data_IF_883619602200
#
_entry.id   IF_883619602200
#
_cell.length_a   1.000
_cell.length_b   1.000
_cell.length_c   1.000
_cell.angle_alpha   90.00
_cell.angle_beta   90.00
_cell.angle_gamma   90.00
#
_symmetry.space_group_name_H-M   'P 1'
#
loop_
_entity.id
_entity.type
_entity.pdbx_description
1 polymer ?
#
# COMPACT_ATOMS: atom_id res chain seq x y z
N UNK A 1 -2.33 -6.79 22.07
CA UNK A 1 -1.04 -6.92 21.39
C UNK A 1 -0.75 -8.12 21.32
N UNK A 2 -0.10 -8.13 20.24
CA UNK A 2 0.18 -9.78 19.63
C UNK A 2 2.07 -9.33 19.93
N UNK A 3 2.78 -10.60 19.94
CA UNK A 3 3.46 -10.78 20.17
C UNK A 3 4.13 -11.97 19.41
N UNK A 4 5.51 -11.75 18.74
CA UNK A 4 5.78 -12.61 17.46
C UNK A 4 7.49 -13.07 18.62
N UNK A 5 7.72 -13.87 18.25
CA UNK A 5 9.27 -14.46 18.91
C UNK A 5 9.94 -15.18 17.86
N UNK A 6 10.97 -14.50 17.69
CA UNK A 6 11.87 -15.19 16.79
C UNK A 6 13.30 -15.69 17.24
N UNK A 7 13.73 -17.02 17.18
CA UNK A 7 14.23 -18.04 17.68
C UNK A 7 15.49 -18.44 16.49
N UNK A 8 17.11 -18.38 16.96
CA UNK A 8 17.86 -18.61 15.95
C UNK A 8 18.90 -18.78 16.56
N UNK A 9 19.78 -20.51 16.18
CA UNK A 9 21.07 -21.02 16.63
C UNK A 9 22.43 -20.05 16.57
N UNK A 10 22.20 -19.43 15.53
CA UNK A 10 22.97 -18.07 15.23
C UNK A 10 23.09 -16.95 16.13
N UNK A 11 24.33 -17.05 17.24
CA UNK A 11 23.63 -15.82 18.28
C UNK A 11 24.13 -14.45 17.39
N UNK A 12 24.97 -14.15 16.31
CA UNK A 12 25.30 -12.80 15.84
C UNK A 12 24.10 -12.80 14.56
N UNK A 13 23.62 -11.28 14.58
CA UNK A 13 23.53 -10.14 13.91
C UNK A 13 22.19 -10.30 13.32
N UNK A 14 20.65 -11.88 14.04
CA UNK A 14 19.62 -12.02 13.50
C UNK A 14 18.87 -10.98 13.83
N UNK A 15 18.95 -10.03 15.03
CA UNK A 15 18.20 -8.89 15.00
C UNK A 15 18.01 -7.97 13.91
N UNK A 16 19.54 -7.59 13.25
CA UNK A 16 19.85 -6.58 12.22
C UNK A 16 19.23 -7.20 11.04
N UNK A 17 19.32 -8.57 10.70
CA UNK A 17 18.89 -8.72 9.18
C UNK A 17 17.22 -9.17 9.58
N UNK A 18 16.39 -9.10 10.35
CA UNK A 18 14.96 -9.08 10.82
C UNK A 18 14.72 -7.29 10.58
N UNK A 19 15.42 -6.55 11.44
CA UNK A 19 15.10 -4.88 11.06
C UNK A 19 15.31 -4.30 9.70
N UNK A 20 16.44 -4.95 8.85
CA UNK A 20 16.79 -4.66 7.64
C UNK A 20 15.38 -5.23 6.58
N UNK A 21 15.13 -6.60 6.81
CA UNK A 21 13.85 -7.09 6.08
C UNK A 21 12.73 -6.49 6.06
N UNK A 22 12.34 -6.12 7.41
CA UNK A 22 11.07 -4.95 7.79
C UNK A 22 11.42 -3.79 7.17
N UNK A 23 12.10 -3.22 7.15
CA UNK A 23 13.05 -1.87 6.94
C UNK A 23 13.03 -1.73 5.14
N UNK A 24 13.41 -2.94 4.59
CA UNK A 24 13.43 -2.89 3.04
C UNK A 24 11.94 -3.42 2.52
N UNK A 25 10.38 -3.64 2.87
CA UNK A 25 9.43 -4.24 2.91
C UNK A 25 8.66 -2.90 3.08
N UNK A 26 8.78 -1.83 4.00
CA UNK A 26 8.72 -0.56 4.10
C UNK A 26 8.64 0.49 2.98
N UNK A 27 10.41 0.52 3.11
CA UNK A 27 10.68 1.16 1.75
C UNK A 27 9.75 0.80 0.51
N UNK A 28 9.71 -1.15 -0.26
CA UNK A 28 9.04 -0.94 -1.20
C UNK A 28 7.58 -1.11 -1.23
N UNK A 29 6.80 -1.08 -0.29
CA UNK A 29 5.46 -0.56 -0.16
C UNK A 29 5.39 1.07 0.05
N UNK A 30 6.09 1.76 0.33
CA UNK A 30 6.21 3.34 -0.06
C UNK A 30 6.27 3.68 -1.67
N UNK A 31 7.09 3.22 -2.31
CA UNK A 31 7.67 3.28 -3.54
C UNK A 31 6.59 2.75 -4.22
N UNK A 32 5.32 1.94 -4.09
CA UNK A 32 4.27 1.21 -4.59
C UNK A 32 3.15 2.10 -4.42
N UNK A 33 2.99 2.79 -3.20
CA UNK A 33 2.15 3.63 -2.59
C UNK A 33 2.10 4.88 -3.53
N UNK A 34 3.29 5.26 -4.05
CA UNK A 34 3.73 6.44 -4.44
C UNK A 34 3.37 6.74 -6.36
N UNK A 35 3.37 5.18 -6.60
CA UNK A 35 3.54 4.86 -8.22
C UNK A 35 1.61 4.71 -7.98
N UNK A 36 1.00 4.57 -6.85
CA UNK A 36 -0.57 3.87 -7.35
C UNK A 36 -1.12 5.04 -7.23
N UNK A 37 -0.49 6.02 -6.47
CA UNK A 37 -1.34 7.70 -6.28
C UNK A 37 -0.86 8.48 -7.33
N UNK A 38 0.30 8.20 -8.08
CA UNK A 38 0.01 8.61 -9.77
C UNK A 38 -0.50 8.73 -10.61
N UNK A 39 -1.30 7.32 -10.54
CA UNK A 39 -1.86 6.44 -11.48
C UNK A 39 -3.30 6.98 -11.18
N UNK A 40 -3.78 7.05 -9.38
CA UNK A 40 -5.02 7.49 -9.04
C UNK A 40 -5.11 9.03 -9.65
N UNK A 41 -3.94 10.04 -9.56
CA UNK A 41 -3.95 11.26 -9.70
C UNK A 41 -4.01 11.77 -11.25
N UNK A 42 -3.78 10.73 -12.20
CA UNK A 42 -3.85 11.17 -13.73
C UNK A 42 -5.58 10.72 -14.00
N UNK A 43 -6.35 9.96 -13.67
CA UNK A 43 -7.35 9.51 -13.45
C UNK A 43 -8.48 11.19 -13.01
N UNK A 44 -7.62 11.13 -11.67
CA UNK A 44 -8.93 12.49 -10.97
C UNK A 44 -8.51 13.89 -11.50
N UNK A 45 -7.63 13.89 -12.06
CA UNK A 45 -6.90 15.26 -13.21
C UNK A 45 -8.03 15.17 -14.59
N UNK A 46 -7.93 14.02 -15.49
CA UNK A 46 -8.49 13.47 -16.13
C UNK A 46 -10.08 14.43 -16.50
N UNK A 47 -10.64 13.31 -15.18
CA UNK A 47 -12.31 13.73 -15.23
C UNK A 47 -12.78 14.57 -14.41
N UNK A 48 -11.75 15.67 -14.02
CA UNK A 48 -11.63 16.16 -13.23
C UNK A 48 -12.81 16.03 -11.94
N UNK A 49 -12.46 14.70 -10.98
CA UNK A 49 -13.34 15.09 -9.60
C UNK A 49 -12.71 14.11 -8.86
N UNK A 50 -12.86 13.94 -7.85
CA UNK A 50 -11.95 13.04 -6.60
C UNK A 50 -11.92 11.88 -6.79
N UNK A 51 -11.00 10.82 -6.26
CA UNK A 51 -11.66 9.53 -5.84
C UNK A 51 -13.02 8.77 -5.24
N UNK A 52 -13.29 9.50 -4.49
CA UNK A 52 -14.03 9.88 -3.17
C UNK A 52 -15.61 9.75 -4.26
N UNK A 53 -15.75 10.87 -4.96
CA UNK A 53 -16.30 11.00 -6.43
C UNK A 53 -16.91 10.00 -7.01
N UNK A 54 -15.56 9.82 -7.60
CA UNK A 54 -15.75 8.54 -8.56
C UNK A 54 -16.63 7.04 -8.10
N UNK A 55 -15.99 6.81 -7.07
CA UNK A 55 -16.17 5.88 -6.02
C UNK A 55 -18.30 5.82 -5.87
N UNK A 56 -18.53 6.50 -5.59
CA UNK A 56 -19.84 7.07 -5.08
C UNK A 56 -20.93 7.05 -6.44
N UNK A 57 -20.76 7.76 -7.15
CA UNK A 57 -21.25 8.43 -8.46
C UNK A 57 -20.87 7.91 -10.00
N UNK A 58 -19.80 7.17 -10.33
CA UNK A 58 -19.22 6.91 -11.47
C UNK A 58 -19.85 5.55 -11.53
N UNK A 59 -19.78 4.96 -12.94
CA UNK A 59 -20.43 3.86 -13.44
C UNK A 59 -18.73 3.53 -14.74
N UNK A 60 -18.98 2.59 -15.18
CA UNK A 60 -18.43 3.03 -16.39
C UNK A 60 -18.67 3.47 -17.88
N UNK A 61 -19.98 3.72 -17.74
CA UNK A 61 -20.41 4.38 -19.07
C UNK A 61 -19.78 5.85 -18.73
N UNK A 62 -19.66 6.42 -17.53
CA UNK A 62 -18.83 7.70 -17.47
C UNK A 62 -17.82 7.24 -17.97
N UNK A 63 -16.21 6.79 -18.08
CA UNK A 63 -15.72 7.25 -18.87
C UNK A 63 -15.20 6.74 -20.02
N UNK A 64 -14.36 7.34 -21.03
CA UNK A 64 -13.76 7.13 -22.04
C UNK A 64 -13.86 5.36 -22.67
N UNK A 65 -12.79 4.80 -22.11
CA UNK A 65 -13.11 3.20 -21.89
C UNK A 65 -13.57 2.47 -21.26
N UNK A 66 -14.71 3.19 -20.84
CA UNK A 66 -15.82 2.26 -20.34
C UNK A 66 -15.59 1.16 -19.04
N UNK A 67 -15.45 -0.03 -18.66
CA UNK A 67 -15.44 -0.80 -18.09
C UNK A 67 -13.93 -0.93 -17.59
N UNK A 68 -13.18 -0.82 -19.00
CA UNK A 68 -11.39 -0.73 -18.52
C UNK A 68 -10.64 -0.19 -17.26
N UNK A 69 -11.38 1.40 -17.88
CA UNK A 69 -10.95 2.58 -16.92
C UNK A 69 -11.67 2.20 -15.66
N UNK A 70 -12.94 1.71 -15.32
CA UNK A 70 -13.22 1.48 -14.56
C UNK A 70 -12.59 0.73 -13.31
N UNK A 71 -12.46 -0.53 -13.91
CA UNK A 71 -11.84 -1.40 -13.52
C UNK A 71 -10.34 -1.20 -12.74
N UNK A 72 -9.47 -0.14 -13.60
CA UNK A 72 -8.31 0.39 -13.36
C UNK A 72 -8.52 1.06 -12.29
N UNK A 73 -9.56 2.00 -12.52
CA UNK A 73 -9.26 3.38 -11.22
C UNK A 73 -9.39 2.92 -10.01
N UNK A 74 -10.25 1.89 -9.76
CA UNK A 74 -11.41 0.91 -8.62
C UNK A 74 -10.02 0.06 -8.40
N UNK A 75 -9.09 -0.63 -9.11
CA UNK A 75 -7.96 -1.47 -8.78
C UNK A 75 -6.77 -0.68 -7.82
N UNK A 76 -6.45 0.32 -8.55
CA UNK A 76 -5.70 1.49 -8.10
C UNK A 76 -5.79 1.62 -6.42
N UNK A 77 -7.39 2.14 -6.58
CA UNK A 77 -7.84 2.28 -4.95
C UNK A 77 -8.08 1.28 -4.02
N UNK A 78 -7.83 0.25 -4.52
CA UNK A 78 -7.97 -0.64 -3.60
C UNK A 78 -6.56 -1.38 -3.55
N UNK A 79 -6.03 -0.89 -3.91
CA UNK A 79 -3.78 -1.14 -3.87
C UNK A 79 -3.88 -0.17 -2.95
N UNK A 80 -4.24 1.09 -3.01
CA UNK A 80 -3.93 2.19 -2.20
C UNK A 80 -4.22 1.82 -0.57
N UNK A 81 -5.58 1.24 -0.45
CA UNK A 81 -5.61 0.99 0.98
C UNK A 81 -5.47 0.00 1.39
N UNK A 82 -5.02 -1.15 0.59
CA UNK A 82 -3.64 -2.53 1.18
C UNK A 82 -2.87 -1.96 1.63
N UNK A 83 -2.50 -1.63 0.76
CA UNK A 83 -0.30 -0.71 0.63
C UNK A 83 -0.25 -0.07 1.96
N UNK A 84 -1.37 1.18 2.10
CA UNK A 84 -1.77 2.01 3.29
C UNK A 84 -1.61 1.22 4.60
N UNK A 85 -3.14 0.18 4.76
CA UNK A 85 -3.02 -0.83 6.30
C UNK A 85 -1.46 -1.48 6.38
N UNK A 86 -1.20 -2.18 5.51
CA UNK A 86 0.37 -3.32 5.33
C UNK A 86 1.44 -1.83 6.18
N UNK A 87 1.82 -0.99 5.70
CA UNK A 87 3.05 0.07 5.94
C UNK A 87 2.60 0.39 7.51
N UNK A 88 1.01 0.42 7.82
CA UNK A 88 0.77 1.23 9.10
C UNK A 88 1.23 0.35 10.12
N UNK A 89 0.58 -1.52 9.86
CA UNK A 89 1.26 -2.53 10.29
C UNK A 89 2.65 -2.52 10.83
N UNK A 90 3.43 -2.16 9.75
CA UNK A 90 5.27 -2.46 9.38
C UNK A 90 5.18 -0.99 10.78
N UNK A 91 5.29 -0.30 10.11
CA UNK A 91 5.77 0.98 10.87
C UNK A 91 5.53 0.88 12.56
N UNK A 92 4.01 0.17 12.99
CA UNK A 92 3.83 0.35 14.16
C UNK A 92 4.78 -0.71 14.99
N UNK A 93 5.64 -2.13 14.31
CA UNK A 93 6.75 -2.85 14.97
C UNK A 93 7.75 -2.49 16.04
N UNK A 94 7.40 -3.03 17.28
CA UNK A 94 8.24 -2.01 18.44
C UNK A 94 9.62 -3.73 18.67
N UNK A 95 11.12 -3.31 18.30
CA UNK A 95 11.70 -4.41 18.55
C UNK A 95 12.09 -4.38 19.71
N UNK A 96 11.74 -5.59 20.78
CA UNK A 96 12.34 -5.71 22.11
C UNK A 96 13.27 -6.67 22.28
N UNK A 97 14.46 -6.72 22.22
CA UNK A 97 15.55 -7.64 22.65
C UNK A 97 15.46 -7.63 23.89
N UNK A 98 15.77 -8.97 24.38
CA UNK A 98 15.67 -9.65 25.84
C UNK A 98 17.45 -10.35 26.05
#
# INVERSE_FOLDING_TARGET
MIKLQIQSDTEDGIIDVIRAAISAEIKRLEIGLSKTNMHIKKFETEYKVTSEVFQKEFSAENLKNGDQEYIEWAGELKIREKVMEDLRKLKEIEYVAH
#
